data_IF_938758455129
#
_entry.id   IF_938758455129
#
_cell.length_a   1.000
_cell.length_b   1.000
_cell.length_c   1.000
_cell.angle_alpha   90.00
_cell.angle_beta   90.00
_cell.angle_gamma   90.00
#
_symmetry.space_group_name_H-M   'P 1'
#
loop_
_entity.id
_entity.type
_entity.pdbx_description
1 polymer ?
#
# COMPACT_ATOMS: atom_id res chain seq x y z
N UNK A 1 -5.44 13.90 28.57
CA UNK A 1 -4.52 13.42 27.60
C UNK A 1 -4.88 12.72 26.30
N UNK A 2 -5.87 13.19 25.30
CA UNK A 2 -6.39 12.19 23.94
C UNK A 2 -5.57 11.39 24.00
N UNK A 3 -6.12 10.09 23.63
CA UNK A 3 -5.06 8.67 23.03
C UNK A 3 -5.05 8.66 22.27
N UNK A 4 -3.82 9.22 21.24
CA UNK A 4 -3.38 9.14 19.84
C UNK A 4 -3.85 7.65 19.15
N UNK A 5 -4.35 7.66 18.67
CA UNK A 5 -4.72 6.18 17.36
C UNK A 5 -3.17 6.27 16.67
N UNK A 6 -2.91 4.96 16.63
CA UNK A 6 -1.35 4.84 15.83
C UNK A 6 -2.31 4.78 14.61
N UNK A 7 -1.55 5.59 13.62
CA UNK A 7 -0.95 5.24 12.13
C UNK A 7 0.00 5.01 11.54
N UNK A 8 -0.61 3.80 10.65
CA UNK A 8 0.76 3.38 9.78
C UNK A 8 0.43 2.95 8.26
N UNK A 9 1.29 4.12 7.66
CA UNK A 9 1.70 3.75 6.06
C UNK A 9 2.55 2.26 5.57
N UNK A 10 2.04 1.60 4.93
CA UNK A 10 2.64 0.34 4.19
C UNK A 10 2.73 0.82 2.95
N UNK A 11 4.47 0.91 2.42
CA UNK A 11 4.66 1.11 1.04
C UNK A 11 5.23 -0.25 0.47
N UNK A 12 4.12 -0.51 -0.42
CA UNK A 12 4.30 -2.14 -1.34
C UNK A 12 4.93 -1.69 -2.96
N UNK A 13 6.25 -1.58 -3.07
CA UNK A 13 7.07 -1.27 -4.41
C UNK A 13 6.68 -2.73 -5.12
N UNK A 14 7.08 -2.53 -6.80
CA UNK A 14 7.15 -4.10 -7.36
C UNK A 14 5.94 -4.18 -8.23
N UNK A 15 5.26 -3.35 -9.21
CA UNK A 15 4.69 -3.70 -10.40
C UNK A 15 4.01 -4.89 -10.39
N UNK A 16 4.25 -6.09 -11.04
CA UNK A 16 3.93 -7.38 -11.10
C UNK A 16 3.66 -8.14 -10.24
N UNK A 17 4.72 -7.79 -9.43
CA UNK A 17 4.91 -9.01 -8.25
C UNK A 17 4.50 -8.57 -6.81
N UNK A 18 3.68 -10.28 -6.20
CA UNK A 18 3.20 -10.03 -5.09
C UNK A 18 3.47 -10.27 -3.85
N UNK A 19 5.03 -10.47 -4.10
CA UNK A 19 5.96 -10.76 -2.53
C UNK A 19 6.02 -9.76 -1.80
N UNK A 20 5.90 -8.25 -2.33
CA UNK A 20 5.91 -7.15 -1.22
C UNK A 20 4.32 -6.69 -0.76
N UNK A 21 3.86 -7.08 -1.29
CA UNK A 21 1.96 -6.82 -1.05
C UNK A 21 1.72 -8.25 0.05
N UNK A 22 2.01 -9.18 -0.08
CA UNK A 22 1.55 -10.32 0.66
C UNK A 22 2.86 -10.57 2.24
N UNK A 23 3.73 -10.02 2.04
CA UNK A 23 4.44 -9.64 3.12
C UNK A 23 3.57 -8.59 3.95
N UNK A 24 4.03 -7.51 3.26
CA UNK A 24 3.20 -6.41 4.20
C UNK A 24 1.77 -6.60 4.55
N UNK A 25 1.09 -7.37 3.99
CA UNK A 25 -0.30 -7.68 4.45
C UNK A 25 -0.78 -8.77 5.85
N UNK A 26 0.79 -9.57 5.62
CA UNK A 26 0.84 -10.29 6.42
C UNK A 26 0.84 -9.51 7.66
N UNK A 27 2.13 -8.54 7.76
CA UNK A 27 2.52 -7.29 8.93
C UNK A 27 1.19 -7.02 9.45
N UNK A 28 0.24 -6.21 8.30
CA UNK A 28 -0.68 -5.35 8.39
C UNK A 28 -2.41 -6.45 9.94
N UNK A 29 -2.09 -7.38 9.31
CA UNK A 29 -3.35 -8.44 9.62
C UNK A 29 -2.55 -8.95 11.60
N UNK A 30 -1.21 -8.96 11.70
CA UNK A 30 -0.69 -9.46 12.94
C UNK A 30 -1.03 -7.60 13.44
N UNK A 31 -0.80 -6.75 12.88
CA UNK A 31 -0.71 -5.37 13.40
C UNK A 31 -2.38 -4.75 13.80
N UNK A 32 -3.37 -4.76 13.00
CA UNK A 32 -4.35 -5.10 13.65
C UNK A 32 -4.84 -5.74 14.26
N UNK A 33 -4.53 -7.20 14.85
CA UNK A 33 -4.75 -8.16 15.81
C UNK A 33 -4.26 -7.47 16.99
N UNK A 34 -2.78 -7.07 17.25
CA UNK A 34 -2.89 -6.27 18.28
C UNK A 34 -3.04 -5.12 18.93
N UNK A 35 -3.32 -3.29 17.63
CA UNK A 35 -3.93 -2.74 17.84
C UNK A 35 -5.25 -2.52 16.96
N UNK A 36 -5.98 -2.91 17.25
CA UNK A 36 -7.78 -3.04 16.37
C UNK A 36 -8.10 -1.78 16.22
N UNK A 37 -7.66 -0.35 16.65
CA UNK A 37 -7.66 0.82 16.51
C UNK A 37 -6.63 1.53 15.69
N UNK A 38 -5.70 1.05 15.63
CA UNK A 38 -4.67 1.73 14.19
C UNK A 38 -5.33 1.72 13.32
N UNK A 39 -5.05 3.02 12.47
CA UNK A 39 -5.42 3.06 11.08
C UNK A 39 -4.33 2.74 9.74
N UNK A 40 -4.68 1.91 9.27
CA UNK A 40 -3.26 1.06 8.74
C UNK A 40 -3.52 1.35 6.79
N UNK A 41 -3.00 2.12 6.45
CA UNK A 41 -3.11 2.56 4.96
C UNK A 41 -2.30 1.75 4.05
N UNK A 42 -2.37 1.74 2.97
CA UNK A 42 -1.03 0.86 1.66
C UNK A 42 -0.94 2.04 1.23
N UNK A 43 0.20 2.43 0.99
CA UNK A 43 0.71 3.55 -0.55
C UNK A 43 1.33 1.84 -1.84
N UNK A 44 0.60 2.06 -3.05
CA UNK A 44 1.57 0.50 -3.51
C UNK A 44 1.63 1.49 -4.94
N UNK A 45 2.96 0.61 -5.78
CA UNK A 45 2.69 0.32 -7.81
C UNK A 45 2.74 -0.83 -7.69
N UNK A 46 2.39 -1.94 -7.06
CA UNK A 46 1.81 -3.08 -7.68
C UNK A 46 0.51 -2.72 -8.46
N UNK A 47 0.01 -3.66 -9.36
CA UNK A 47 -0.68 -3.92 -9.89
C UNK A 47 -1.99 -4.60 -9.50
N UNK A 48 -1.47 -5.31 -8.08
CA UNK A 48 -2.39 -6.10 -6.95
C UNK A 48 -3.01 -5.45 -6.41
N UNK A 49 -3.16 -3.72 -6.28
CA UNK A 49 -4.09 -3.24 -5.25
C UNK A 49 -5.30 -4.05 -4.42
N UNK A 50 -5.73 -4.22 -5.87
CA UNK A 50 -7.57 -5.69 -5.38
C UNK A 50 -7.73 -6.45 -4.15
N UNK A 51 -5.96 -6.93 -3.97
CA UNK A 51 -5.83 -8.12 -2.83
C UNK A 51 -5.57 -7.38 -1.57
N UNK A 52 -5.09 -6.07 -1.68
CA UNK A 52 -4.79 -5.15 -0.08
C UNK A 52 -6.35 -5.21 0.07
N UNK A 53 -7.00 -4.29 -1.28
CA UNK A 53 -8.84 -4.16 -0.78
C UNK A 53 -9.56 -5.29 -0.03
N UNK A 54 -9.33 -6.39 -0.21
CA UNK A 54 -9.97 -7.60 -0.44
C UNK A 54 -9.53 -8.58 0.99
N UNK A 55 -8.86 -7.72 1.26
CA UNK A 55 -8.39 -8.24 2.64
C UNK A 55 -8.68 -6.96 3.86
N UNK A 56 -9.34 -5.97 2.97
CA UNK A 56 -9.84 -5.04 4.36
C UNK A 56 -9.13 -4.36 4.90
N UNK A 57 -8.05 -3.85 3.86
CA UNK A 57 -6.86 -2.69 3.97
C UNK A 57 -7.11 -1.47 3.12
N UNK A 58 -7.33 -0.38 3.16
CA UNK A 58 -7.69 0.73 2.65
C UNK A 58 -6.19 0.91 1.63
N UNK A 59 -5.83 1.55 0.20
CA UNK A 59 -4.51 0.85 -0.62
C UNK A 59 -4.64 2.92 -1.45
N UNK A 60 -3.96 2.91 -1.31
CA UNK A 60 -3.92 4.03 -2.71
C UNK A 60 -2.56 3.46 -4.01
N UNK A 61 -3.06 3.81 -5.23
CA UNK A 61 -2.40 3.23 -5.92
C UNK A 61 -1.61 4.70 -6.65
N UNK A 62 -0.18 4.39 -7.02
CA UNK A 62 0.38 4.57 -7.89
C UNK A 62 0.97 4.07 -9.00
N UNK A 63 1.39 4.74 -10.05
CA UNK A 63 1.93 4.65 -11.32
C UNK A 63 2.92 3.51 -11.62
N UNK A 64 3.52 2.48 -11.07
CA UNK A 64 4.10 1.28 -11.28
C UNK A 64 5.21 1.79 -12.78
N UNK A 65 6.47 1.29 -12.50
CA UNK A 65 7.50 1.96 -13.64
C UNK A 65 7.27 1.43 -15.02
N UNK A 66 6.79 0.43 -15.63
CA UNK A 66 5.89 -0.23 -16.42
C UNK A 66 4.95 0.72 -17.11
N UNK A 67 3.75 1.18 -15.78
CA UNK A 67 2.77 1.97 -16.45
C UNK A 67 2.60 3.29 -16.49
N UNK A 68 3.69 3.91 -15.70
CA UNK A 68 4.55 5.25 -15.92
C UNK A 68 4.93 5.57 -17.51
N UNK A 69 5.90 4.37 -18.12
CA UNK A 69 5.96 4.34 -19.18
C UNK A 69 4.98 4.50 -20.58
N UNK A 70 4.03 3.60 -20.06
CA UNK A 70 2.74 3.24 -20.97
C UNK A 70 2.15 4.30 -20.82
N UNK A 71 1.29 4.90 -19.75
CA UNK A 71 1.20 6.22 -19.68
C UNK A 71 1.41 7.17 -19.86
N UNK A 72 2.95 7.70 -20.61
CA UNK A 72 3.32 8.57 -21.09
C UNK A 72 3.62 9.43 -19.94
N UNK A 73 3.55 9.30 -18.80
CA UNK A 73 3.37 10.58 -17.68
C UNK A 73 5.00 11.09 -17.40
N UNK A 74 4.89 12.47 -17.72
CA UNK A 74 6.46 12.82 -17.71
C UNK A 74 6.92 13.08 -15.93
N UNK A 75 8.23 11.98 -16.06
CA UNK A 75 9.19 12.27 -15.27
C UNK A 75 9.28 13.67 -14.22
N UNK A 76 9.17 14.71 -15.17
CA UNK A 76 9.58 16.15 -14.13
C UNK A 76 8.46 16.87 -13.62
N UNK A 77 7.31 15.78 -13.70
CA UNK A 77 6.07 16.14 -12.79
C UNK A 77 5.68 15.38 -11.84
N UNK A 78 6.06 13.99 -11.94
CA UNK A 78 6.17 13.25 -10.86
C UNK A 78 7.21 12.35 -9.82
N UNK A 79 8.51 13.23 -10.49
CA UNK A 79 9.82 12.43 -9.39
C UNK A 79 10.20 13.67 -7.91
#
# INVERSE_FOLDING_TARGET
MAKTIPQFLFYAVNGLGLGHVTRLLAIARKLRAHLPLSEIIFLTSSEAEDVIFREGFAAFKVPSRTMKTKGELRAATYA
#
